data_IF_797439197373
#
_entry.id   IF_797439197373
#
_cell.length_a   1.000
_cell.length_b   1.000
_cell.length_c   1.000
_cell.angle_alpha   90.00
_cell.angle_beta   90.00
_cell.angle_gamma   90.00
#
_symmetry.space_group_name_H-M   'P 1'
#
loop_
_entity.id
_entity.type
_entity.pdbx_description
1 polymer ?
#
# COMPACT_ATOMS: atom_id res chain seq x y z
N UNK A 1 26.07 -18.65 2.30
CA UNK A 1 24.81 -18.91 2.44
C UNK A 1 24.00 -18.08 3.71
N UNK A 2 24.78 -18.35 4.85
CA UNK A 2 24.47 -17.59 5.88
C UNK A 2 24.26 -16.38 6.25
N UNK A 3 24.95 -15.66 5.56
CA UNK A 3 24.92 -14.49 5.43
C UNK A 3 23.93 -13.42 4.66
N UNK A 4 23.89 -14.12 3.52
CA UNK A 4 22.90 -13.75 2.50
C UNK A 4 20.97 -13.89 3.07
N UNK A 5 20.82 -14.70 4.12
CA UNK A 5 19.95 -14.82 4.92
C UNK A 5 20.17 -14.02 6.15
N UNK A 6 21.27 -13.24 6.72
CA UNK A 6 21.29 -12.65 8.06
C UNK A 6 21.24 -11.24 7.55
N UNK A 7 21.48 -10.91 6.36
CA UNK A 7 21.37 -9.33 5.66
C UNK A 7 20.40 -8.75 5.72
N UNK A 8 19.44 -9.60 5.21
CA UNK A 8 18.16 -9.24 5.40
C UNK A 8 16.88 -9.10 6.54
N UNK A 9 17.63 -9.65 7.58
CA UNK A 9 17.18 -9.72 9.13
C UNK A 9 17.61 -8.88 9.97
N UNK A 10 18.94 -8.51 9.60
CA UNK A 10 19.37 -7.46 10.22
C UNK A 10 19.35 -6.18 9.53
N UNK A 11 18.99 -5.94 8.74
CA UNK A 11 18.47 -4.23 8.25
C UNK A 11 16.72 -4.54 8.82
N UNK A 12 16.12 -5.33 8.28
CA UNK A 12 14.72 -5.46 9.38
C UNK A 12 14.83 -4.90 10.95
N UNK A 13 15.57 -5.93 11.17
CA UNK A 13 15.42 -5.15 12.92
C UNK A 13 16.20 -3.86 13.21
N UNK A 14 16.95 -3.60 12.49
CA UNK A 14 17.43 -2.06 12.82
C UNK A 14 16.81 -1.18 12.24
N UNK A 15 16.18 -1.35 11.06
CA UNK A 15 14.75 -0.42 11.13
C UNK A 15 13.80 -0.40 11.97
N UNK A 16 13.26 -1.63 12.33
CA UNK A 16 12.17 -1.71 13.22
C UNK A 16 12.74 -1.04 14.70
N UNK A 17 14.05 -1.08 15.07
CA UNK A 17 14.58 -0.68 16.31
C UNK A 17 14.49 1.67 16.10
N UNK A 18 14.45 1.64 15.20
CA UNK A 18 14.71 2.62 14.34
C UNK A 18 13.61 4.00 14.03
N UNK A 19 12.50 2.82 13.76
CA UNK A 19 10.90 3.32 13.49
C UNK A 19 10.12 1.97 13.92
N UNK A 20 9.77 2.55 15.30
CA UNK A 20 8.66 1.78 15.97
C UNK A 20 7.63 2.19 15.40
N UNK A 21 6.70 1.58 14.96
CA UNK A 21 5.34 1.95 14.32
C UNK A 21 4.49 2.62 15.31
N UNK A 22 4.05 4.21 14.95
CA UNK A 22 3.13 4.73 15.98
C UNK A 22 1.78 4.47 15.55
N UNK A 23 0.70 3.98 16.02
CA UNK A 23 -0.35 3.52 15.46
C UNK A 23 -1.43 4.53 15.25
N UNK A 24 -1.21 5.90 15.99
CA UNK A 24 -2.00 6.85 15.09
C UNK A 24 -1.22 7.42 13.72
N UNK A 25 -0.12 7.40 14.12
CA UNK A 25 0.35 7.50 12.37
C UNK A 25 -0.09 6.37 11.00
N UNK A 26 -0.23 5.38 11.64
CA UNK A 26 -0.86 3.80 10.96
C UNK A 26 -1.79 4.20 10.57
N UNK A 27 -2.64 4.70 11.29
CA UNK A 27 -4.30 5.06 11.06
C UNK A 27 -4.30 6.08 10.29
N UNK A 28 -3.26 7.34 10.28
CA UNK A 28 -3.95 8.62 9.82
C UNK A 28 -3.25 8.14 8.60
N UNK A 29 -2.17 7.52 8.04
CA UNK A 29 -1.11 7.50 6.66
C UNK A 29 -2.23 6.39 5.58
N UNK A 30 -2.75 5.27 6.35
CA UNK A 30 -3.12 4.74 5.52
C UNK A 30 -4.83 4.26 5.47
N UNK A 31 -5.62 5.80 6.25
CA UNK A 31 -6.89 6.21 6.33
C UNK A 31 -7.82 5.89 5.45
N UNK A 32 -7.77 5.88 3.68
CA UNK A 32 -8.26 5.32 2.95
C UNK A 32 -8.51 3.74 2.56
N UNK A 33 -7.18 3.27 2.99
CA UNK A 33 -7.25 1.54 3.30
C UNK A 33 -8.16 1.41 4.10
N UNK A 34 -8.03 1.94 5.37
CA UNK A 34 -8.62 1.30 6.56
C UNK A 34 -10.42 1.25 6.53
N UNK A 35 -10.66 2.92 5.63
CA UNK A 35 -12.06 3.00 5.35
C UNK A 35 -12.82 1.64 4.33
N UNK A 36 -12.05 1.40 3.25
CA UNK A 36 -12.11 0.19 2.58
C UNK A 36 -12.15 -1.23 2.81
N UNK A 37 -11.31 -1.12 3.70
CA UNK A 37 -11.41 -2.67 5.03
C UNK A 37 -12.78 -3.20 5.40
N UNK A 38 -12.95 -1.85 6.49
CA UNK A 38 -13.75 -2.10 6.49
C UNK A 38 -15.37 -2.43 6.41
N UNK A 39 -15.79 -1.62 4.92
CA UNK A 39 -17.05 -2.39 4.45
C UNK A 39 -17.01 -3.75 3.85
N UNK A 40 -15.53 -4.34 3.91
CA UNK A 40 -15.44 -5.68 3.45
C UNK A 40 -15.46 -6.23 4.33
N UNK A 41 -14.65 -6.10 5.91
CA UNK A 41 -14.90 -6.88 6.96
C UNK A 41 -16.53 -6.97 6.82
N UNK A 42 -17.40 -6.05 7.35
CA UNK A 42 -18.67 -5.99 7.68
C UNK A 42 -19.37 -6.81 7.12
N UNK A 43 -19.42 -6.75 5.13
CA UNK A 43 -20.03 -7.58 4.24
C UNK A 43 -19.33 -8.95 4.56
N UNK A 44 -18.48 -8.82 4.31
CA UNK A 44 -17.78 -10.79 4.71
C UNK A 44 -18.60 -11.38 5.99
N UNK A 45 -18.56 -10.54 7.04
CA UNK A 45 -18.96 -11.49 8.42
C UNK A 45 -20.66 -11.28 8.09
N UNK A 46 -21.16 -10.62 7.33
CA UNK A 46 -22.93 -10.55 7.21
C UNK A 46 -22.68 -12.15 6.18
N UNK A 47 -21.91 -11.71 5.37
CA UNK A 47 -22.40 -13.41 4.35
C UNK A 47 -21.96 -14.75 5.08
N UNK A 48 -20.69 -14.45 5.80
CA UNK A 48 -20.74 -15.60 6.70
C UNK A 48 -21.46 -16.04 7.50
N UNK A 49 -22.23 -15.53 8.10
CA UNK A 49 -23.13 -15.75 9.66
C UNK A 49 -23.69 -16.31 9.15
N UNK A 50 -24.88 -16.30 7.70
CA UNK A 50 -25.83 -16.42 6.86
C UNK A 50 -25.72 -18.28 6.71
N UNK A 51 -24.05 -19.02 6.81
CA UNK A 51 -23.97 -19.91 6.19
C UNK A 51 -23.82 -20.75 7.61
N UNK A 52 -24.33 -22.07 7.79
CA UNK A 52 -24.16 -23.05 8.87
C UNK A 52 -22.42 -23.62 8.82
N UNK A 53 -21.95 -23.49 9.84
CA UNK A 53 -20.41 -23.77 10.44
C UNK A 53 -19.80 -22.90 9.33
N UNK A 54 -19.94 -21.62 9.22
CA UNK A 54 -18.78 -20.59 8.28
C UNK A 54 -17.28 -20.83 8.64
N UNK A 55 -17.11 -20.91 9.53
CA UNK A 55 -15.80 -21.16 9.81
C UNK A 55 -15.14 -22.73 8.99
N UNK A 56 -15.42 -23.02 8.87
CA UNK A 56 -15.18 -24.71 7.59
C UNK A 56 -15.21 -24.01 6.25
N UNK A 57 -15.54 -22.96 6.20
CA UNK A 57 -15.91 -22.78 4.84
C UNK A 57 -14.41 -21.95 4.52
N UNK A 58 -14.42 -22.31 2.82
CA UNK A 58 -13.00 -21.62 2.06
C UNK A 58 -13.40 -20.39 2.16
N UNK A 59 -14.46 -19.61 2.18
CA UNK A 59 -14.61 -18.20 2.00
C UNK A 59 -14.01 -18.25 3.65
N UNK A 60 -14.62 -18.34 3.88
CA UNK A 60 -14.01 -17.53 5.95
C UNK A 60 -12.46 -18.11 5.78
N UNK A 61 -11.61 -19.07 5.24
CA UNK A 61 -10.17 -18.74 5.29
C UNK A 61 -9.77 -17.94 4.13
N UNK A 62 -10.30 -17.29 3.49
CA UNK A 62 -10.50 -16.47 2.43
C UNK A 62 -10.17 -15.09 2.56
N UNK A 63 -11.04 -14.95 3.40
CA UNK A 63 -11.29 -13.67 4.76
C UNK A 63 -10.03 -13.32 5.65
N UNK A 64 -9.91 -14.46 6.41
CA UNK A 64 -8.37 -14.22 7.09
C UNK A 64 -7.79 -14.62 6.41
N UNK A 65 -7.23 -14.73 5.17
CA UNK A 65 -5.51 -15.07 4.00
C UNK A 65 -5.42 -12.96 3.83
N UNK A 66 -6.76 -13.07 3.62
CA UNK A 66 -6.90 -11.19 3.20
C UNK A 66 -6.21 -10.51 4.31
N UNK A 67 -6.94 -10.73 5.46
CA UNK A 67 -6.85 -9.66 6.40
C UNK A 67 -5.54 -9.87 6.81
N UNK A 68 -4.68 -11.18 7.05
CA UNK A 68 -3.60 -11.24 7.47
C UNK A 68 -2.90 -10.54 6.77
N UNK A 69 -2.23 -10.45 5.02
CA UNK A 69 -1.79 -9.75 4.16
C UNK A 69 -2.49 -8.47 4.44
N UNK A 70 -3.47 -7.91 4.37
CA UNK A 70 -3.50 -6.61 4.77
C UNK A 70 -3.06 -5.73 6.10
N UNK A 71 -2.48 -6.87 7.31
CA UNK A 71 -2.04 -6.06 8.26
C UNK A 71 -0.59 -6.34 7.90
N UNK A 72 -0.05 -7.65 7.54
CA UNK A 72 1.20 -7.88 7.42
C UNK A 72 1.91 -6.82 6.11
N UNK A 73 1.13 -5.81 5.55
CA UNK A 73 1.42 -5.23 4.46
C UNK A 73 1.46 -3.75 4.97
N UNK A 74 0.19 -3.65 6.24
CA UNK A 74 0.40 -1.67 6.60
C UNK A 74 1.73 -1.86 7.90
N UNK A 75 2.07 -2.93 8.33
CA UNK A 75 3.23 -3.14 9.23
C UNK A 75 4.64 -3.26 8.51
N UNK A 76 4.29 -3.78 7.50
CA UNK A 76 5.80 -3.60 6.67
C UNK A 76 6.02 -2.62 5.74
N UNK A 77 5.32 -1.90 5.73
CA UNK A 77 5.02 -0.31 4.84
C UNK A 77 5.64 0.89 5.82
N UNK A 78 4.75 0.43 7.05
CA UNK A 78 5.20 1.36 8.52
C UNK A 78 6.71 1.50 8.98
N UNK A 79 7.07 0.18 8.42
CA UNK A 79 8.63 -0.09 8.58
C UNK A 79 9.84 0.49 7.53
N UNK A 80 9.36 0.03 6.35
CA UNK A 80 10.02 0.25 5.05
C UNK A 80 9.99 1.72 4.79
N UNK A 81 8.78 2.12 5.15
CA UNK A 81 8.18 4.11 4.61
C UNK A 81 8.27 3.66 2.85
N UNK A 82 8.29 2.73 2.40
CA UNK A 82 7.87 2.29 0.74
C UNK A 82 6.54 2.40 0.50
N UNK A 83 6.16 3.75 0.12
CA UNK A 83 4.57 3.74 0.39
C UNK A 83 3.83 3.55 -0.69
N UNK A 84 4.71 2.87 -2.02
CA UNK A 84 3.75 3.16 -3.28
C UNK A 84 2.71 2.10 -3.62
N UNK A 85 3.24 1.02 -2.82
CA UNK A 85 2.01 -0.16 -3.76
C UNK A 85 1.13 -0.57 -2.87
N UNK A 86 1.21 -0.21 -1.88
CA UNK A 86 0.11 -0.27 -0.49
C UNK A 86 -1.30 -0.25 -1.10
N UNK A 87 -1.32 0.97 -1.96
CA UNK A 87 -2.90 1.45 -2.15
C UNK A 87 -3.54 0.29 -3.08
N UNK A 88 -2.84 -0.34 -3.65
CA UNK A 88 -3.45 -1.13 -4.45
C UNK A 88 -4.44 -2.27 -3.82
N UNK A 89 -4.91 -2.31 -2.57
CA UNK A 89 -5.43 -2.88 -1.54
C UNK A 89 -6.97 -1.98 -1.43
N UNK A 90 -7.08 -0.46 -1.75
CA UNK A 90 -8.04 0.31 -1.86
C UNK A 90 -9.46 -0.72 -3.50
N UNK A 91 -8.73 -0.80 -4.29
CA UNK A 91 -9.45 -1.58 -4.86
C UNK A 91 -9.70 -3.00 -4.77
N UNK A 92 -9.11 -3.42 -4.44
CA UNK A 92 -9.11 -5.07 -3.66
C UNK A 92 -10.26 -4.92 -2.70
N UNK A 93 -10.10 -4.21 -1.76
CA UNK A 93 -11.64 -4.47 -0.79
C UNK A 93 -12.97 -3.79 -1.38
N UNK A 94 -12.48 -2.87 -2.35
CA UNK A 94 -13.78 -2.00 -2.75
C UNK A 94 -14.15 -3.68 -3.76
N UNK A 95 -13.05 -3.95 -4.44
CA UNK A 95 -13.86 -5.45 -5.70
C UNK A 95 -14.43 -6.42 -4.52
N UNK A 96 -13.73 -6.61 -4.21
CA UNK A 96 -14.20 -7.48 -2.82
C UNK A 96 -15.66 -7.63 -2.30
N UNK A 97 -16.03 -6.50 -2.04
CA UNK A 97 -16.99 -5.86 -1.67
C UNK A 97 -18.48 -5.96 -2.42
N UNK A 98 -17.66 -4.85 -3.45
CA UNK A 98 -18.78 -5.33 -4.53
C UNK A 98 -19.31 -7.04 -4.94
N UNK A 99 -18.30 -7.71 -4.91
CA UNK A 99 -18.89 -9.25 -5.20
C UNK A 99 -19.22 -9.70 -3.93
N UNK A 100 -19.05 -9.57 -2.44
CA UNK A 100 -20.29 -9.95 -1.85
C UNK A 100 -21.55 -9.35 -1.74
N UNK A 101 -21.75 -8.33 -1.81
CA UNK A 101 -23.00 -7.52 -2.40
C UNK A 101 -23.89 -7.87 -3.62
N UNK A 102 -22.90 -8.38 -4.63
CA UNK A 102 -23.49 -9.30 -5.61
C UNK A 102 -24.22 -10.26 -5.29
N UNK A 103 -23.69 -11.09 -4.64
CA UNK A 103 -23.74 -12.40 -4.20
C UNK A 103 -25.00 -12.41 -2.66
N UNK A 104 -25.42 -11.22 -2.42
CA UNK A 104 -26.16 -11.05 -1.71
C UNK A 104 -27.59 -9.96 -1.76
N UNK A 105 -28.39 -10.29 -1.36
CA UNK A 105 -29.52 -9.15 -1.53
C UNK A 105 -29.34 -8.54 -0.03
N UNK A 106 -28.66 -7.63 -0.28
CA UNK A 106 -28.37 -6.23 0.88
C UNK A 106 -29.30 -5.14 1.00
N UNK A 107 -30.08 -4.83 2.04
CA UNK A 107 -31.08 -3.68 1.44
C UNK A 107 -30.07 -2.38 0.79
N UNK A 108 -28.59 -2.17 1.71
CA UNK A 108 -28.47 -0.85 1.49
C UNK A 108 -26.86 -1.14 0.48
N UNK A 109 -27.35 -1.97 -0.66
CA UNK A 109 -26.23 -2.26 -1.54
C UNK A 109 -25.69 -1.26 -2.38
N UNK A 110 -26.50 -0.14 -3.00
CA UNK A 110 -26.26 0.81 -3.51
C UNK A 110 -25.41 1.88 -2.78
N UNK A 111 -25.75 2.29 -1.67
CA UNK A 111 -25.41 2.84 -0.69
C UNK A 111 -23.61 2.95 -0.66
N UNK A 112 -23.50 1.43 -0.39
CA UNK A 112 -22.06 0.94 0.07
C UNK A 112 -21.34 1.21 -1.35
N UNK A 113 -22.13 1.44 -2.52
CA UNK A 113 -21.07 0.86 -3.46
C UNK A 113 -21.33 2.30 -4.10
N UNK A 114 -21.70 3.62 -3.72
CA UNK A 114 -21.68 4.88 -4.32
C UNK A 114 -20.29 5.43 -3.16
N UNK A 115 -20.61 5.23 -2.29
CA UNK A 115 -19.04 5.37 -1.16
C UNK A 115 -17.78 4.52 -1.23
N UNK A 116 -17.90 3.48 -1.73
CA UNK A 116 -16.75 2.90 -2.32
C UNK A 116 -16.43 2.98 -3.21
N UNK A 117 -17.04 3.92 -4.76
CA UNK A 117 -16.97 4.48 -5.67
C UNK A 117 -16.21 5.93 -5.73
N UNK A 118 -16.41 6.49 -4.53
CA UNK A 118 -16.75 8.05 -4.26
C UNK A 118 -14.88 8.23 -3.66
N UNK A 119 -14.81 7.40 -2.21
CA UNK A 119 -13.08 7.01 -1.59
C UNK A 119 -12.59 6.04 -2.55
N UNK A 120 -12.49 5.48 -3.62
CA UNK A 120 -11.79 5.35 -4.76
C UNK A 120 -11.52 6.10 -5.53
N UNK A 121 -12.17 7.28 -6.00
CA UNK A 121 -12.10 7.96 -6.84
C UNK A 121 -10.67 9.28 -6.06
N UNK A 122 -11.91 9.68 -4.87
CA UNK A 122 -10.96 10.46 -3.92
C UNK A 122 -9.09 10.16 -3.50
N UNK A 123 -9.63 9.31 -3.19
CA UNK A 123 -7.77 8.50 -2.70
C UNK A 123 -7.04 8.26 -3.82
N UNK A 124 -7.36 7.61 -5.16
CA UNK A 124 -6.93 7.97 -6.39
C UNK A 124 -6.50 9.43 -7.10
N UNK A 125 -7.35 9.80 -6.92
CA UNK A 125 -6.41 11.28 -7.36
C UNK A 125 -5.87 11.96 -6.00
N UNK A 126 -5.67 12.11 -4.77
CA UNK A 126 -4.93 12.62 -3.61
C UNK A 126 -3.63 11.43 -4.12
N UNK A 127 -3.85 10.19 -3.77
CA UNK A 127 -2.15 9.70 -4.41
C UNK A 127 -1.58 10.17 -5.58
N UNK A 128 -2.10 10.01 -6.99
CA UNK A 128 -2.00 10.65 -7.92
C UNK A 128 -1.07 11.84 -7.98
N UNK A 129 -1.71 12.67 -7.55
CA UNK A 129 -1.69 14.08 -7.21
C UNK A 129 -0.33 14.77 -6.21
N UNK A 130 -0.16 13.25 -5.31
CA UNK A 130 1.06 13.26 -4.63
C UNK A 130 1.98 12.45 -4.91
N UNK A 131 2.23 11.48 -5.85
CA UNK A 131 2.83 11.30 -6.40
C UNK A 131 3.85 11.66 -7.62
N UNK A 132 2.89 12.52 -8.50
CA UNK A 132 3.52 13.55 -9.23
C UNK A 132 4.00 14.84 -9.03
N UNK A 133 3.29 15.46 -7.74
CA UNK A 133 4.41 16.60 -7.48
C UNK A 133 5.14 16.49 -6.68
N UNK A 134 5.17 15.57 -5.33
CA UNK A 134 5.59 15.71 -4.39
C UNK A 134 6.80 15.01 -4.35
N UNK A 135 6.60 13.48 -5.22
CA UNK A 135 7.57 12.59 -5.25
C UNK A 135 7.91 12.36 -7.12
N UNK A 136 7.53 13.04 -7.96
CA UNK A 136 8.72 13.69 -9.07
C UNK A 136 9.91 13.91 -8.75
N UNK A 137 11.13 12.62 -8.99
CA UNK A 137 12.36 13.02 -8.92
C UNK A 137 13.13 13.29 -7.22
N UNK A 138 12.30 12.61 -6.27
CA UNK A 138 12.99 12.59 -5.45
C UNK A 138 13.97 12.70 -4.72
N UNK A 139 14.65 11.94 -6.05
CA UNK A 139 16.52 11.93 -5.01
C UNK A 139 16.56 13.21 -6.06
N UNK A 140 15.97 13.87 -6.98
CA UNK A 140 17.09 15.11 -7.65
C UNK A 140 16.16 16.42 -6.97
N UNK A 141 15.54 16.24 -5.86
CA UNK A 141 14.86 17.22 -5.28
C UNK A 141 15.86 18.13 -4.32
N UNK A 142 16.43 19.37 -4.61
CA UNK A 142 17.11 19.99 -4.57
C UNK A 142 18.98 20.06 -5.44
N UNK A 143 18.48 18.93 -6.14
CA UNK A 143 19.98 19.17 -6.97
C UNK A 143 20.03 20.30 -8.16
N UNK A 144 21.01 21.10 -8.41
CA UNK A 144 21.39 21.69 -9.22
C UNK A 144 22.11 21.30 -10.19
N UNK A 145 21.06 20.99 -11.40
CA UNK A 145 21.11 20.63 -12.96
C UNK A 145 22.71 21.19 -13.37
N UNK A 146 22.49 22.83 -13.28
CA UNK A 146 23.35 23.78 -13.67
C UNK A 146 25.04 23.22 -13.49
N UNK A 147 25.22 22.16 -12.19
CA UNK A 147 26.49 21.88 -11.72
C UNK A 147 26.57 20.25 -11.98
N UNK A 148 26.04 19.67 -13.09
CA UNK A 148 26.29 18.24 -13.68
C UNK A 148 27.40 18.21 -14.42
N UNK A 149 28.03 17.25 -14.11
CA UNK A 149 29.35 17.10 -14.84
C UNK A 149 29.14 15.66 -15.45
N UNK A 150 30.11 16.28 -16.88
CA UNK A 150 29.70 15.22 -18.01
C UNK A 150 30.37 14.04 -17.52
N UNK A 151 30.08 12.46 -17.84
CA UNK A 151 30.86 11.43 -17.45
C UNK A 151 31.71 11.02 -18.57
N UNK A 152 31.78 12.10 -19.26
CA UNK A 152 32.58 11.42 -20.95
C UNK A 152 34.39 11.73 -20.06
N UNK A 153 34.53 12.38 -19.28
CA UNK A 153 35.34 12.30 -18.99
C UNK A 153 36.10 11.68 -18.37
N UNK A 154 35.43 10.39 -17.49
CA UNK A 154 35.39 9.22 -16.64
C UNK A 154 35.79 8.19 -17.82
N UNK A 155 34.83 8.08 -18.14
CA UNK A 155 34.92 6.58 -19.47
C UNK A 155 34.13 6.84 -20.52
N UNK A 156 34.64 6.18 -21.83
CA UNK A 156 34.04 6.58 -23.10
C UNK A 156 32.76 5.94 -23.38
N UNK A 157 32.75 4.94 -22.79
CA UNK A 157 30.58 4.34 -22.44
C UNK A 157 29.99 4.77 -22.03
N UNK A 158 29.88 6.01 -21.22
CA UNK A 158 29.35 6.82 -20.35
C UNK A 158 29.07 8.03 -20.54
N UNK A 159 29.84 8.37 -22.18
CA UNK A 159 29.48 9.73 -22.86
C UNK A 159 28.07 9.62 -23.00
N UNK A 160 27.31 11.20 -23.02
CA UNK A 160 25.82 11.21 -23.01
C UNK A 160 25.15 11.00 -21.65
N UNK A 161 26.09 10.78 -20.82
CA UNK A 161 25.07 10.60 -19.22
C UNK A 161 26.06 12.00 -18.22
N UNK A 162 25.43 12.59 -17.35
CA UNK A 162 25.44 14.22 -16.77
C UNK A 162 25.56 12.95 -15.50
N UNK A 163 26.63 13.21 -14.64
CA UNK A 163 27.09 13.24 -13.25
C UNK A 163 26.37 14.26 -12.48
N UNK A 164 25.54 14.18 -11.51
CA UNK A 164 24.99 14.91 -10.00
C UNK A 164 24.95 14.54 -9.29
N UNK A 165 25.70 15.06 -8.14
CA UNK A 165 25.94 15.02 -6.86
C UNK A 165 25.18 15.82 -6.19
N UNK A 166 23.86 15.25 -5.12
CA UNK A 166 23.60 15.97 -4.11
C UNK A 166 24.29 16.64 -3.46
N UNK A 167 24.56 17.89 -3.28
CA UNK A 167 24.97 19.07 -1.85
C UNK A 167 25.07 18.58 -0.69
#
# INVERSE_FOLDING_TARGET
FIQYIAYPINIGLNRYSSNSPDLINLISEYKYIHICYLPFLYLSYIFLKKKKNFYLLKEFFLVLVISSIYIFLIVHQSLTKNQNFIFFLIPIFSGFSCIIMSMSNYKFKNQILYFLIFVSLISTTKYHERFNIERKFHELSGVDFTKSISSKNIHSILSGLNWITPD
#
